data_IF_469803431051
#
_entry.id   IF_469803431051
#
_cell.length_a   1.000
_cell.length_b   1.000
_cell.length_c   1.000
_cell.angle_alpha   90.00
_cell.angle_beta   90.00
_cell.angle_gamma   90.00
#
_symmetry.space_group_name_H-M   'P 1'
#
loop_
_entity.id
_entity.type
_entity.pdbx_description
1 polymer ?
#
# COMPACT_ATOMS: atom_id res chain seq x y z
N UNK A 1 9.36 -32.66 32.16
CA UNK A 1 10.59 -32.73 31.68
C UNK A 1 11.59 -33.27 31.27
N UNK A 2 12.43 -33.39 30.08
CA UNK A 2 13.19 -34.45 30.06
C UNK A 2 14.91 -33.26 30.16
N UNK A 3 14.71 -32.61 31.27
CA UNK A 3 16.56 -31.39 31.35
C UNK A 3 16.41 -30.56 30.43
N UNK A 4 15.29 -30.31 29.10
CA UNK A 4 15.62 -29.14 28.43
C UNK A 4 15.00 -27.91 28.86
N UNK A 5 16.22 -26.72 28.40
CA UNK A 5 15.51 -25.61 29.30
C UNK A 5 15.37 -24.74 27.64
N UNK A 6 14.61 -23.85 27.59
CA UNK A 6 14.43 -23.25 26.51
C UNK A 6 14.33 -21.33 26.99
N UNK A 7 14.97 -21.00 26.20
CA UNK A 7 14.94 -19.38 26.64
C UNK A 7 14.17 -18.64 25.22
N UNK A 8 13.21 -18.30 25.48
CA UNK A 8 12.42 -17.59 24.30
C UNK A 8 12.34 -15.78 24.23
N UNK A 9 12.82 -15.08 23.23
CA UNK A 9 13.13 -13.33 23.44
C UNK A 9 11.85 -13.45 22.13
N UNK A 10 10.80 -12.66 22.68
CA UNK A 10 9.94 -11.82 21.39
C UNK A 10 10.19 -10.33 21.41
N UNK A 11 10.89 -10.12 20.01
CA UNK A 11 10.69 -8.65 19.80
C UNK A 11 9.03 -8.14 19.24
N UNK A 12 8.86 -6.83 19.73
CA UNK A 12 7.77 -6.54 19.04
C UNK A 12 8.09 -6.25 17.51
N UNK A 13 7.25 -6.62 16.41
CA UNK A 13 7.55 -5.93 14.75
C UNK A 13 6.88 -4.37 14.43
N UNK A 14 6.39 -4.64 13.39
CA UNK A 14 6.09 -3.38 12.72
C UNK A 14 4.23 -3.86 13.00
N UNK A 15 3.80 -2.32 13.59
CA UNK A 15 2.27 -2.43 13.68
C UNK A 15 1.77 -3.12 12.60
N UNK A 16 0.52 -3.39 12.23
CA UNK A 16 -0.71 -3.40 11.20
C UNK A 16 -0.73 -2.14 10.09
N UNK A 17 -0.21 -2.67 9.34
CA UNK A 17 -0.60 -1.20 8.56
C UNK A 17 -2.55 -1.58 8.31
N UNK A 18 -2.97 -0.19 8.42
CA UNK A 18 -4.22 -0.22 8.29
C UNK A 18 -4.63 1.05 7.18
N UNK A 19 -4.88 0.92 6.52
CA UNK A 19 -5.38 2.02 5.58
C UNK A 19 -7.02 3.10 6.03
N UNK A 20 -6.50 4.28 5.97
CA UNK A 20 -7.87 4.71 6.95
C UNK A 20 -9.08 5.03 5.91
N UNK A 21 -9.83 4.61 6.35
CA UNK A 21 -11.30 4.51 5.22
C UNK A 21 -11.57 5.88 4.54
N UNK A 22 -11.65 6.88 5.16
CA UNK A 22 -11.76 7.96 4.53
C UNK A 22 -10.83 8.22 2.94
N UNK A 23 -9.56 7.73 3.55
CA UNK A 23 -8.59 8.00 2.60
C UNK A 23 -9.01 7.24 1.27
N UNK A 24 -9.22 5.98 1.77
CA UNK A 24 -9.48 5.33 0.98
C UNK A 24 -10.17 5.81 -0.31
N UNK A 25 -11.92 5.81 0.29
CA UNK A 25 -12.84 5.99 -0.58
C UNK A 25 -12.48 7.55 -1.35
N UNK A 26 -12.06 8.04 -0.18
CA UNK A 26 -11.67 9.78 -1.81
C UNK A 26 -10.69 9.49 -2.93
N UNK A 27 -9.15 8.73 -2.33
CA UNK A 27 -8.56 8.29 -3.18
C UNK A 27 -9.48 7.20 -4.57
N UNK A 28 -9.89 6.74 -4.33
CA UNK A 28 -10.71 5.75 -5.08
C UNK A 28 -11.20 6.64 -6.40
N UNK A 29 -12.30 7.66 -6.09
CA UNK A 29 -13.67 8.42 -6.21
C UNK A 29 -12.15 9.44 -7.81
N UNK A 30 -10.97 9.47 -6.90
CA UNK A 30 -9.93 10.34 -7.93
C UNK A 30 -9.24 9.45 -9.14
N UNK A 31 -8.90 7.65 -8.18
CA UNK A 31 -8.23 7.01 -9.51
C UNK A 31 -9.70 6.85 -10.68
N UNK A 32 -10.81 6.70 -10.01
CA UNK A 32 -11.75 6.07 -11.31
C UNK A 32 -11.68 7.80 -12.20
N UNK A 33 -11.82 8.73 -11.65
CA UNK A 33 -12.11 10.34 -12.65
C UNK A 33 -10.99 9.97 -13.18
N UNK A 34 -9.81 9.72 -13.38
CA UNK A 34 -8.45 9.43 -13.87
C UNK A 34 -8.62 8.44 -14.79
N UNK A 35 -9.68 7.86 -14.93
CA UNK A 35 -9.72 6.91 -15.89
C UNK A 35 -8.93 5.27 -15.50
N UNK A 36 -8.47 5.14 -13.92
CA UNK A 36 -7.65 4.09 -13.32
C UNK A 36 -8.48 3.26 -13.00
N UNK A 37 -8.83 2.22 -12.50
CA UNK A 37 -9.41 1.28 -12.46
C UNK A 37 -9.02 0.88 -10.91
N UNK A 38 -9.74 0.49 -9.98
CA UNK A 38 -9.88 -0.03 -8.70
C UNK A 38 -10.67 -0.90 -8.75
N UNK A 39 -9.19 -1.87 -8.14
CA UNK A 39 -9.60 -3.50 -7.69
C UNK A 39 -9.83 -3.55 -6.34
N UNK A 40 -10.15 -4.99 -6.09
CA UNK A 40 -10.08 -5.55 -4.83
C UNK A 40 -8.98 -5.00 -3.93
N UNK A 41 -8.85 -4.52 -2.43
CA UNK A 41 -7.88 -4.27 -1.68
C UNK A 41 -6.97 -5.50 -1.76
N UNK A 42 -5.57 -5.30 -2.10
CA UNK A 42 -4.69 -6.58 -1.18
C UNK A 42 -4.85 -6.78 -0.12
N UNK A 43 -4.94 -8.28 0.12
CA UNK A 43 -4.12 -8.45 1.43
C UNK A 43 -3.25 -9.27 1.87
N UNK A 44 -2.22 -8.95 2.54
CA UNK A 44 -0.82 -9.88 2.84
C UNK A 44 0.04 -9.78 4.24
N UNK A 45 0.20 -10.72 4.62
CA UNK A 45 0.61 -10.84 5.68
C UNK A 45 2.04 -10.32 5.74
N UNK A 46 2.66 -9.78 4.66
CA UNK A 46 4.00 -9.07 5.03
C UNK A 46 3.82 -7.73 5.74
N UNK A 47 5.14 -7.39 6.77
CA UNK A 47 5.02 -6.18 7.67
C UNK A 47 5.55 -5.09 6.30
N UNK A 48 5.44 -4.03 7.12
CA UNK A 48 6.01 -2.68 6.14
C UNK A 48 6.07 -1.47 7.53
N UNK A 49 7.04 -0.48 7.15
CA UNK A 49 7.72 -0.09 7.97
C UNK A 49 6.43 1.44 7.86
N UNK A 50 5.70 1.12 6.58
CA UNK A 50 4.93 2.46 6.70
C UNK A 50 3.93 2.99 7.94
N UNK A 51 3.73 1.15 7.98
CA UNK A 51 2.31 1.00 9.35
C UNK A 51 2.61 1.72 10.61
N UNK A 52 3.87 2.43 10.80
CA UNK A 52 4.39 3.17 11.77
C UNK A 52 3.76 4.60 11.36
N UNK A 53 3.35 5.31 9.99
CA UNK A 53 3.01 6.28 9.82
C UNK A 53 1.58 6.38 10.39
N UNK A 54 0.71 5.45 10.33
CA UNK A 54 -0.76 4.68 10.17
C UNK A 54 -1.14 4.90 11.77
N UNK A 55 -0.56 4.91 12.85
CA UNK A 55 -0.62 5.00 13.76
C UNK A 55 -0.29 6.62 14.61
N UNK A 56 0.15 7.55 13.51
CA UNK A 56 0.05 9.12 14.36
C UNK A 56 -0.99 9.75 13.29
N UNK A 57 -0.85 9.76 11.94
CA UNK A 57 -1.80 10.52 11.59
C UNK A 57 -2.99 9.24 10.25
N UNK A 58 -3.81 9.53 10.01
CA UNK A 58 -4.42 9.13 8.57
C UNK A 58 -3.18 9.19 6.99
N UNK A 59 -3.31 7.50 7.29
CA UNK A 59 -2.22 6.91 6.40
C UNK A 59 -3.30 6.31 5.36
N UNK A 60 -2.39 5.77 3.82
CA UNK A 60 -3.04 4.78 2.56
C UNK A 60 -1.89 4.60 1.99
N UNK A 61 -1.83 3.21 1.80
CA UNK A 61 -0.80 3.11 0.81
C UNK A 61 -1.67 1.63 0.04
N UNK A 62 -1.52 2.29 -1.05
CA UNK A 62 -1.74 1.61 -2.31
C UNK A 62 -0.88 0.64 -3.18
N UNK A 63 -1.28 -0.64 -4.21
CA UNK A 63 -0.64 -1.02 -4.78
C UNK A 63 -0.92 -0.57 -6.61
N UNK A 64 0.23 -0.34 -7.22
CA UNK A 64 -0.33 -0.54 -8.90
C UNK A 64 0.18 -1.42 -9.15
N UNK A 65 -1.15 -1.81 -9.99
CA UNK A 65 -0.75 -2.94 -10.68
C UNK A 65 0.45 -3.49 -12.09
N UNK A 66 0.77 -3.56 -11.99
CA UNK A 66 1.88 -3.12 -13.14
C UNK A 66 2.47 -4.23 -14.23
N UNK A 67 2.79 -3.57 -15.80
CA UNK A 67 2.96 -5.13 -16.42
C UNK A 67 4.72 -4.80 -16.85
N UNK A 68 4.90 -5.93 -17.11
CA UNK A 68 6.72 -6.32 -17.41
C UNK A 68 6.79 -7.26 -18.47
N UNK A 69 7.38 -6.54 -19.41
CA UNK A 69 7.33 -7.22 -20.85
C UNK A 69 8.60 -8.55 -20.92
N UNK A 70 7.77 -9.33 -22.18
CA UNK A 70 7.66 -10.84 -22.16
C UNK A 70 7.40 -11.75 -20.57
N UNK A 71 6.39 -11.57 -20.12
CA UNK A 71 5.65 -11.82 -18.98
C UNK A 71 4.41 -11.70 -19.21
N UNK A 72 3.49 -13.11 -18.40
CA UNK A 72 2.20 -12.70 -18.89
C UNK A 72 1.57 -12.63 -17.18
N UNK A 73 2.67 -12.74 -16.61
CA UNK A 73 2.52 -12.45 -15.22
C UNK A 73 3.52 -11.25 -14.46
N UNK A 74 3.77 -10.44 -14.08
CA UNK A 74 4.87 -9.65 -13.55
C UNK A 74 5.60 -10.47 -12.37
N UNK A 75 6.61 -10.30 -12.37
CA UNK A 75 7.35 -10.93 -11.27
C UNK A 75 6.73 -10.34 -9.93
N UNK A 76 7.40 -10.99 -8.76
CA UNK A 76 7.08 -10.59 -7.68
C UNK A 76 7.93 -9.14 -7.31
N UNK A 77 7.50 -8.18 -6.61
CA UNK A 77 7.93 -6.79 -6.15
C UNK A 77 9.53 -7.02 -5.72
N UNK A 78 10.02 -7.84 -5.10
CA UNK A 78 11.04 -7.93 -4.87
C UNK A 78 12.01 -8.97 -5.72
N UNK A 79 11.36 -9.25 -6.86
CA UNK A 79 11.89 -10.00 -7.53
C UNK A 79 12.62 -9.41 -8.57
N UNK A 80 14.41 -9.99 -8.89
CA UNK A 80 15.52 -9.28 -9.03
C UNK A 80 15.08 -8.80 -11.02
N UNK A 81 14.28 -9.66 -11.62
CA UNK A 81 13.47 -9.46 -13.35
C UNK A 81 12.08 -8.58 -12.84
N UNK A 82 11.75 -7.58 -11.70
CA UNK A 82 10.76 -6.79 -11.39
C UNK A 82 10.81 -5.67 -12.40
N UNK A 83 11.15 -5.52 -13.45
CA UNK A 83 10.95 -4.40 -14.47
C UNK A 83 9.66 -3.88 -14.84
N UNK A 84 8.62 -2.57 -14.36
CA UNK A 84 7.62 -2.16 -15.03
C UNK A 84 8.30 -1.62 -15.97
N UNK A 85 6.88 -1.59 -17.20
CA UNK A 85 6.93 -1.21 -18.28
C UNK A 85 6.98 0.93 -18.04
N UNK A 86 6.95 1.68 -18.86
CA UNK A 86 7.31 2.73 -18.42
C UNK A 86 6.13 3.64 -18.39
N UNK A 87 4.87 2.73 -18.84
CA UNK A 87 3.52 3.34 -18.50
C UNK A 87 3.32 3.13 -17.21
N UNK A 88 3.88 2.62 -16.20
CA UNK A 88 4.09 2.43 -14.72
C UNK A 88 4.11 3.77 -13.94
N UNK A 89 4.95 4.30 -14.80
CA UNK A 89 5.74 5.95 -14.15
C UNK A 89 4.48 6.71 -14.04
N UNK A 90 3.59 6.80 -14.89
CA UNK A 90 2.39 7.85 -15.12
C UNK A 90 1.28 7.09 -14.25
N UNK A 91 0.94 5.79 -13.87
CA UNK A 91 0.06 5.47 -13.36
C UNK A 91 0.68 5.30 -11.30
N UNK A 92 1.37 5.19 -11.28
CA UNK A 92 1.93 5.60 -9.92
C UNK A 92 2.04 7.18 -9.54
N UNK A 93 2.49 7.94 -10.57
CA UNK A 93 2.65 9.36 -10.27
C UNK A 93 0.95 9.84 -10.19
N UNK A 94 -0.23 9.27 -10.96
CA UNK A 94 -1.50 9.87 -10.77
C UNK A 94 -1.86 9.01 -9.35
N UNK A 95 -1.87 7.81 -8.95
CA UNK A 95 -2.18 7.09 -8.00
C UNK A 95 -1.34 8.18 -6.25
N UNK A 96 -0.29 9.00 -6.67
CA UNK A 96 0.11 9.71 -5.51
C UNK A 96 -0.54 10.65 -5.81
N UNK A 97 -0.90 11.53 -6.98
CA UNK A 97 -2.19 13.00 -6.97
C UNK A 97 -3.06 12.44 -6.30
N UNK A 98 -3.30 11.46 -6.46
CA UNK A 98 -5.05 11.21 -6.60
C UNK A 98 -4.88 11.00 -4.36
N UNK A 99 -4.20 10.08 -3.63
CA UNK A 99 -3.78 10.32 -2.52
C UNK A 99 -3.64 11.77 -1.99
N UNK A 100 -2.79 12.45 -2.33
CA UNK A 100 -2.74 13.89 -2.21
C UNK A 100 -3.92 14.36 -2.04
N UNK A 101 -5.08 14.75 -3.14
CA UNK A 101 -6.10 15.24 -3.27
C UNK A 101 -7.27 14.59 -1.83
N UNK A 102 -7.04 13.52 -2.06
CA UNK A 102 -7.86 12.54 -0.65
C UNK A 102 -7.62 13.33 0.35
N UNK A 103 -6.37 13.38 0.61
CA UNK A 103 -5.36 13.86 1.98
C UNK A 103 -6.17 15.17 2.16
N UNK A 104 -6.11 16.37 1.34
CA UNK A 104 -6.65 17.70 1.15
C UNK A 104 -8.08 17.55 1.91
N UNK A 105 -8.96 16.89 0.84
CA UNK A 105 -10.42 16.65 1.12
C UNK A 105 -10.27 16.11 3.00
N UNK A 106 -9.77 15.18 3.09
CA UNK A 106 -10.38 14.52 4.87
C UNK A 106 -9.67 15.74 5.49
N UNK A 107 -8.77 16.24 4.91
CA UNK A 107 -8.38 17.56 6.27
C UNK A 107 -9.66 18.65 6.15
N UNK A 108 -9.76 19.12 4.68
CA UNK A 108 -11.02 20.24 5.05
C UNK A 108 -12.40 19.67 5.32
N UNK A 109 -12.92 18.57 5.15
CA UNK A 109 -13.63 18.05 5.79
C UNK A 109 -13.75 17.63 7.66
N UNK A 110 -12.68 17.51 8.05
CA UNK A 110 -12.56 17.12 9.30
C UNK A 110 -12.52 15.75 9.74
N UNK A 111 -12.19 15.03 9.02
CA UNK A 111 -12.74 13.18 8.98
C UNK A 111 -11.26 12.61 9.06
N UNK A 112 -10.59 13.51 9.56
CA UNK A 112 -9.11 13.09 10.47
C UNK A 112 -9.28 11.95 11.65
#
# INVERSE_FOLDING_TARGET
>A
GRGTTSTVTITAGEPVLYNHPALVERMDDWLVRSGIDVTEPMRSLGADDFSFFGEVVPAVMSFVVVTVAGHDEAPELHHPRFLPDDDAILDVATTLVAAYLAGAEIIHLGLT
#
